data_IF_745347118298
#
_entry.id   IF_745347118298
#
_cell.length_a   1.000
_cell.length_b   1.000
_cell.length_c   1.000
_cell.angle_alpha   90.00
_cell.angle_beta   90.00
_cell.angle_gamma   90.00
#
_symmetry.space_group_name_H-M   'P 1'
#
loop_
_entity.id
_entity.type
_entity.pdbx_description
1 polymer ?
#
# COMPACT_ATOMS: atom_id res chain seq x y z
N UNK A 1 -23.43 24.95 12.71
CA UNK A 1 -22.15 25.95 11.93
C UNK A 1 -21.95 24.66 11.13
N UNK A 2 -22.25 24.57 9.92
CA UNK A 2 -21.96 23.96 8.51
C UNK A 2 -20.76 23.47 8.06
N UNK A 3 -20.21 22.61 8.71
CA UNK A 3 -18.85 22.13 8.45
C UNK A 3 -19.13 21.41 6.51
N UNK A 4 -18.42 22.36 6.06
CA UNK A 4 -17.94 21.46 4.40
C UNK A 4 -17.81 20.72 4.01
N UNK A 5 -18.61 19.77 4.25
CA UNK A 5 -18.05 18.12 3.79
C UNK A 5 -17.57 18.17 2.82
N UNK A 6 -16.09 18.80 2.70
CA UNK A 6 -15.32 18.02 1.11
C UNK A 6 -15.61 16.83 0.12
N UNK A 7 -16.04 16.94 -0.82
CA UNK A 7 -16.35 16.07 -1.45
C UNK A 7 -16.01 14.41 -1.38
N UNK A 8 -17.11 13.72 -1.05
CA UNK A 8 -17.11 12.38 -0.87
C UNK A 8 -16.02 11.52 -1.38
N UNK A 9 -15.55 11.26 -0.36
CA UNK A 9 -13.72 10.46 -0.14
C UNK A 9 -14.73 9.16 -1.05
N UNK A 10 -13.94 8.00 -1.75
CA UNK A 10 -14.08 6.98 -2.30
C UNK A 10 -14.52 5.58 -1.37
N UNK A 11 -14.22 6.13 -0.36
CA UNK A 11 -14.26 4.68 0.49
C UNK A 11 -14.61 5.89 2.24
N UNK A 12 -15.29 5.15 2.84
CA UNK A 12 -15.64 5.67 3.97
C UNK A 12 -14.55 5.89 4.95
N UNK A 13 -14.78 6.72 6.61
CA UNK A 13 -14.09 6.87 7.50
C UNK A 13 -13.65 5.56 7.64
N UNK A 14 -14.54 4.48 7.76
CA UNK A 14 -13.94 3.42 8.13
C UNK A 14 -13.16 2.34 7.87
N UNK A 15 -13.49 2.61 6.61
CA UNK A 15 -12.55 1.33 5.03
C UNK A 15 -10.99 2.24 5.62
N UNK A 16 -10.95 3.29 5.28
CA UNK A 16 -9.76 4.21 5.17
C UNK A 16 -9.23 3.40 6.56
N UNK A 17 -9.82 3.66 7.84
CA UNK A 17 -9.18 3.23 8.89
C UNK A 17 -8.54 2.07 9.06
N UNK A 18 -9.75 1.08 8.68
CA UNK A 18 -9.23 -0.76 7.80
C UNK A 18 -8.07 -0.83 7.17
N UNK A 19 -8.07 -0.12 5.89
CA UNK A 19 -6.60 -0.02 5.26
C UNK A 19 -5.35 0.13 5.51
N UNK A 20 -5.82 1.40 7.12
CA UNK A 20 -4.07 1.79 7.17
C UNK A 20 -3.91 0.82 8.34
N UNK A 21 -4.87 0.08 9.18
CA UNK A 21 -4.67 -0.84 10.40
C UNK A 21 -3.84 -2.20 9.42
N UNK A 22 -4.63 -1.95 8.12
CA UNK A 22 -3.95 -3.55 7.22
C UNK A 22 -2.46 -3.03 6.92
N UNK A 23 -1.97 -2.11 6.78
CA UNK A 23 -0.80 -1.72 6.03
C UNK A 23 -0.14 -1.26 7.64
N UNK A 24 -0.37 -1.07 8.94
CA UNK A 24 0.70 -1.26 9.65
C UNK A 24 0.79 -2.30 10.06
N UNK A 25 -0.12 -3.63 10.12
CA UNK A 25 0.12 -5.00 10.13
C UNK A 25 1.11 -5.70 9.54
N UNK A 26 0.83 -5.24 8.15
CA UNK A 26 2.02 -5.54 7.13
C UNK A 26 3.50 -4.88 7.72
N UNK A 27 3.85 -4.02 7.59
CA UNK A 27 5.00 -3.34 8.22
C UNK A 27 5.18 -3.62 9.03
N UNK A 28 4.27 -4.27 10.07
CA UNK A 28 5.12 -4.52 11.59
C UNK A 28 5.99 -5.91 11.52
N UNK A 29 5.37 -6.66 10.30
CA UNK A 29 5.47 -8.10 10.17
C UNK A 29 7.04 -8.28 9.30
N UNK A 30 7.21 -7.07 8.92
CA UNK A 30 8.26 -6.98 7.47
C UNK A 30 8.13 -7.43 6.13
N UNK A 31 6.69 -6.64 5.99
CA UNK A 31 6.10 -7.04 5.05
C UNK A 31 5.01 -5.98 4.34
N UNK A 32 6.26 -4.76 3.82
CA UNK A 32 5.23 -3.45 3.49
C UNK A 32 4.69 -3.17 2.02
N UNK A 33 3.61 -2.67 2.22
CA UNK A 33 2.97 -2.58 1.32
C UNK A 33 3.58 -1.94 0.29
N UNK A 34 3.27 -1.82 -1.35
CA UNK A 34 3.67 -1.09 -2.41
C UNK A 34 2.48 -0.07 -3.00
N UNK A 35 2.45 1.01 -2.91
CA UNK A 35 1.16 2.23 -3.57
C UNK A 35 0.48 1.50 -4.12
N UNK A 36 0.79 0.82 -5.05
CA UNK A 36 0.05 0.18 -6.01
C UNK A 36 -0.70 -1.29 -5.82
N UNK A 37 -0.44 -1.75 -4.37
CA UNK A 37 -0.83 -2.60 -3.51
C UNK A 37 -2.26 -2.20 -2.40
N UNK A 38 -1.77 -0.94 -2.16
CA UNK A 38 -2.59 -0.30 -1.47
C UNK A 38 -3.93 0.14 -2.44
N UNK A 39 -3.50 0.61 -3.68
CA UNK A 39 -4.47 1.14 -4.26
C UNK A 39 -5.17 0.06 -4.90
N UNK A 40 -5.08 -1.17 -5.07
CA UNK A 40 -5.13 -2.52 -5.34
C UNK A 40 -6.93 -2.78 -4.41
N UNK A 41 -5.92 -3.12 -2.81
CA UNK A 41 -6.87 -2.95 -1.56
C UNK A 41 -8.39 -1.92 -1.39
N UNK A 42 -7.85 -0.71 -1.87
CA UNK A 42 -8.90 0.02 -1.49
C UNK A 42 -9.71 0.18 -3.12
N UNK A 43 -9.42 -0.12 -4.04
CA UNK A 43 -10.21 -0.41 -4.85
C UNK A 43 -11.17 -1.76 -4.56
N UNK A 44 -10.75 -2.40 -4.07
CA UNK A 44 -11.40 -4.06 -3.63
C UNK A 44 -12.90 -3.59 -2.61
N UNK A 45 -12.22 -2.94 -1.67
CA UNK A 45 -13.03 -2.08 -0.81
C UNK A 45 -14.44 -1.62 -1.53
N UNK A 46 -13.61 -0.38 -2.23
CA UNK A 46 -14.79 -0.42 -3.03
C UNK A 46 -15.82 -0.96 -3.66
N UNK A 47 -15.43 -1.75 -4.36
CA UNK A 47 -16.59 -2.41 -4.54
C UNK A 47 -17.34 -3.06 -4.37
N UNK A 48 -17.17 -3.71 -2.83
CA UNK A 48 -18.38 -4.25 -2.17
C UNK A 48 -19.73 -2.50 -1.44
N UNK A 49 -18.94 -1.57 -1.63
CA UNK A 49 -19.82 -0.82 -1.65
C UNK A 49 -20.63 -0.01 -3.06
N UNK A 50 -21.53 -0.36 -3.40
CA UNK A 50 -22.72 0.25 -4.54
C UNK A 50 -22.67 1.63 -4.76
N UNK A 51 -21.91 2.60 -3.88
CA UNK A 51 -22.23 3.92 -4.96
C UNK A 51 -20.55 3.99 -5.47
N UNK A 52 -19.59 3.55 -5.02
CA UNK A 52 -18.14 3.95 -5.14
C UNK A 52 -17.97 3.62 -6.42
N UNK A 53 -18.01 4.87 -7.62
CA UNK A 53 -17.60 4.76 -9.25
C UNK A 53 -16.23 5.61 -9.05
N UNK A 54 -14.91 5.17 -8.56
CA UNK A 54 -14.07 6.04 -8.14
C UNK A 54 -12.84 5.30 -8.52
N UNK A 55 -12.77 4.68 -9.21
CA UNK A 55 -11.20 4.32 -10.18
C UNK A 55 -11.29 3.60 -11.59
N UNK A 56 -12.09 4.21 -12.28
CA UNK A 56 -12.07 3.91 -13.88
C UNK A 56 -11.67 5.00 -14.78
N UNK A 57 -11.57 5.71 -14.26
CA UNK A 57 -9.84 6.83 -14.61
C UNK A 57 -9.08 6.38 -14.94
N UNK A 58 -8.26 6.25 -15.77
CA UNK A 58 -6.43 6.47 -15.74
C UNK A 58 -5.89 7.56 -14.97
N UNK A 59 -5.16 7.84 -13.59
CA UNK A 59 -4.84 8.65 -13.16
C UNK A 59 -5.13 8.81 -11.73
N UNK A 60 -6.75 8.35 -11.82
CA UNK A 60 -7.77 8.69 -10.74
C UNK A 60 -6.73 8.19 -9.12
N UNK A 61 -6.21 7.02 -9.28
CA UNK A 61 -5.21 6.39 -8.31
C UNK A 61 -4.24 7.28 -7.69
N UNK A 62 -3.72 7.66 -8.53
CA UNK A 62 -2.42 8.83 -8.21
C UNK A 62 -2.85 10.01 -6.97
N UNK A 63 -4.13 10.21 -8.03
CA UNK A 63 -4.95 11.66 -7.19
C UNK A 63 -5.14 10.93 -5.78
N UNK A 64 -5.80 10.35 -5.83
CA UNK A 64 -6.86 9.84 -4.38
C UNK A 64 -5.71 9.14 -3.43
N UNK A 65 -4.59 8.34 -4.24
CA UNK A 65 -3.21 7.78 -3.36
C UNK A 65 -2.82 9.47 -2.02
N UNK A 66 -2.54 10.54 -2.77
CA UNK A 66 -2.29 11.93 -2.53
C UNK A 66 -3.04 11.94 -1.31
N UNK A 67 -4.30 12.42 -1.90
CA UNK A 67 -5.07 12.48 -0.88
C UNK A 67 -5.29 11.97 0.23
N UNK A 68 -5.28 10.28 0.20
CA UNK A 68 -5.01 9.67 1.54
C UNK A 68 -3.97 9.64 2.29
N UNK A 69 -2.47 9.64 1.75
CA UNK A 69 -2.02 10.52 2.81
C UNK A 69 -2.02 11.59 3.45
N UNK A 70 -2.42 12.75 2.44
CA UNK A 70 -3.01 13.39 3.32
C UNK A 70 -3.89 13.46 4.88
N UNK A 71 -4.79 12.95 4.60
CA UNK A 71 -5.57 12.58 5.49
C UNK A 71 -4.92 11.41 6.78
N UNK A 72 -4.52 10.64 5.88
CA UNK A 72 -3.59 9.53 7.33
C UNK A 72 -1.97 10.23 7.29
N UNK A 73 -1.60 11.07 7.92
CA UNK A 73 -0.40 11.61 8.16
C UNK A 73 0.87 10.15 9.03
N UNK A 74 0.12 9.10 9.49
CA UNK A 74 0.55 8.13 10.14
C UNK A 74 1.17 7.18 9.26
N UNK A 75 0.73 7.06 7.76
CA UNK A 75 1.41 6.44 7.10
C UNK A 75 2.39 6.97 6.68
N UNK A 76 3.89 7.10 6.78
CA UNK A 76 4.83 7.30 6.65
C UNK A 76 5.42 6.04 5.59
N UNK A 77 5.75 6.67 4.62
CA UNK A 77 6.83 6.23 3.47
C UNK A 77 7.82 5.96 3.96
N UNK A 78 8.17 4.94 4.33
CA UNK A 78 9.67 4.23 4.35
C UNK A 78 10.12 4.57 2.97
N UNK A 79 11.73 5.58 3.01
CA UNK A 79 12.60 5.51 2.07
C UNK A 79 13.24 3.79 2.05
N UNK A 80 13.40 2.50 1.11
CA UNK A 80 13.79 1.71 1.38
C UNK A 80 15.12 2.00 1.69
N UNK A 81 15.57 1.10 2.34
CA UNK A 81 17.21 1.01 2.42
C UNK A 81 18.12 0.75 1.83
N UNK A 82 18.99 1.36 1.10
CA UNK A 82 20.06 0.34 0.09
C UNK A 82 20.05 -0.54 0.43
N UNK A 83 20.48 -1.17 1.85
CA UNK A 83 20.51 -2.88 2.01
C UNK A 83 18.90 -3.36 1.53
N UNK A 84 17.91 -3.04 1.62
CA UNK A 84 16.45 -3.59 1.87
C UNK A 84 16.67 -3.88 0.21
N UNK A 85 17.05 -2.72 -0.98
CA UNK A 85 17.64 -2.72 -2.26
C UNK A 85 18.41 -4.09 -2.71
N UNK A 86 19.62 -4.13 -1.76
CA UNK A 86 20.68 -5.23 -1.90
C UNK A 86 19.86 -6.50 -1.91
N UNK A 87 19.01 -6.78 -1.26
CA UNK A 87 17.86 -7.76 -0.28
C UNK A 87 17.41 -8.45 -1.22
N UNK A 88 16.40 -6.95 -1.73
CA UNK A 88 15.58 -7.78 -2.97
C UNK A 88 16.26 -8.18 -4.38
N UNK A 89 17.34 -7.37 -4.59
CA UNK A 89 17.93 -7.87 -5.91
C UNK A 89 18.96 -9.29 -5.45
N UNK A 90 19.36 -9.54 -4.50
CA UNK A 90 20.20 -11.04 -3.84
C UNK A 90 19.06 -11.90 -3.58
N UNK A 91 18.26 -11.41 -3.19
CA UNK A 91 17.08 -12.54 -2.65
C UNK A 91 16.35 -13.32 -4.16
N UNK A 92 16.93 -13.74 -4.83
CA UNK A 92 16.24 -14.73 -6.02
C UNK A 92 17.23 -16.01 -5.81
N UNK A 93 15.82 -17.23 -6.44
CA UNK A 93 16.23 -18.62 -6.44
C UNK A 93 17.78 -18.95 -6.75
N UNK A 94 18.16 -18.21 -7.77
CA UNK A 94 19.05 -18.64 -8.55
C UNK A 94 20.47 -18.37 -7.63
N UNK A 95 20.59 -17.47 -6.78
CA UNK A 95 21.88 -16.53 -5.92
C UNK A 95 21.66 -17.65 -4.67
N UNK A 96 20.05 -18.30 -4.15
CA UNK A 96 19.87 -18.96 -3.23
C UNK A 96 20.50 -20.13 -3.49
N UNK A 97 20.23 -20.69 -4.53
CA UNK A 97 20.78 -22.04 -5.16
C UNK A 97 22.25 -21.97 -5.21
N UNK A 98 23.21 -20.94 -5.47
CA UNK A 98 24.54 -20.87 -5.74
C UNK A 98 24.90 -20.93 -4.20
N UNK A 99 24.41 -20.03 -3.32
CA UNK A 99 25.01 -19.80 -1.58
C UNK A 99 24.82 -21.95 -1.47
N UNK A 100 23.38 -22.44 -1.50
CA UNK A 100 23.66 -23.68 -0.64
C UNK A 100 24.81 -24.57 -1.55
N UNK A 101 25.35 -24.53 -3.02
CA UNK A 101 26.13 -25.39 -3.14
C UNK A 101 27.57 -25.30 -2.86
N UNK A 102 27.92 -24.14 -2.47
CA UNK A 102 29.09 -23.49 -1.85
C UNK A 102 29.07 -24.27 -0.22
N UNK A 103 28.05 -24.10 0.71
CA UNK A 103 27.86 -24.67 1.92
C UNK A 103 28.20 -26.68 1.90
N UNK A 104 28.28 -26.68 0.46
CA UNK A 104 28.18 -28.56 0.12
C UNK A 104 29.50 -29.28 0.01
N UNK A 105 30.40 -27.96 0.14
CA UNK A 105 31.76 -28.12 -0.28
C UNK A 105 32.77 -28.22 0.50
#
# INVERSE_FOLDING_TARGET
MDVKIGSSTVLTSEDEISLVNYIEYMAQRGFPLSVSQVIGFARCIAKEHPGARVFNEPGATEKWWRGFKKRQPEISLRRPDPLDRGRAAMGNVETMRDYFKLLKS
#
